data_IF_320667411097
#
_entry.id   IF_320667411097
#
_cell.length_a   1.000
_cell.length_b   1.000
_cell.length_c   1.000
_cell.angle_alpha   90.00
_cell.angle_beta   90.00
_cell.angle_gamma   90.00
#
_symmetry.space_group_name_H-M   'P 1'
#
loop_
_entity.id
_entity.type
_entity.pdbx_description
1 polymer ?
#
# COMPACT_ATOMS: atom_id res chain seq x y z
N UNK A 1 -8.05 -1.09 23.91
CA UNK A 1 -6.85 -0.63 22.29
C UNK A 1 -7.63 -0.84 21.02
N UNK A 2 -8.13 -0.19 19.92
CA UNK A 2 -8.67 0.00 18.42
C UNK A 2 -7.63 -1.27 17.91
N UNK A 3 -8.70 -2.10 17.78
CA UNK A 3 -8.20 -3.29 16.80
C UNK A 3 -7.56 -2.27 15.69
N UNK A 4 -6.29 -3.48 15.66
CA UNK A 4 -5.47 -3.16 14.28
C UNK A 4 -6.14 -2.95 12.57
N UNK A 5 -6.16 -1.62 12.18
CA UNK A 5 -6.88 -1.80 11.12
C UNK A 5 -6.30 -2.85 9.84
N UNK A 6 -7.36 -3.71 9.50
CA UNK A 6 -6.41 -4.92 8.12
C UNK A 6 -5.57 -4.16 7.41
N UNK A 7 -4.61 -5.02 7.30
CA UNK A 7 -4.00 -4.77 6.07
C UNK A 7 -4.16 -4.21 4.81
N UNK A 8 -3.65 -3.67 3.85
CA UNK A 8 -4.32 -3.43 2.62
C UNK A 8 -4.59 -4.91 2.00
N UNK A 9 -3.35 -5.71 1.61
CA UNK A 9 -3.34 -6.83 1.38
C UNK A 9 -4.52 -7.94 1.69
N UNK A 10 -5.10 -7.33 2.98
CA UNK A 10 -5.97 -8.34 3.56
C UNK A 10 -7.64 -8.14 3.06
N UNK A 11 -7.29 -7.35 2.83
CA UNK A 11 -8.39 -5.86 2.25
C UNK A 11 -8.76 -6.31 0.87
N UNK A 12 -7.49 -6.90 0.15
CA UNK A 12 -6.84 -6.71 -1.65
C UNK A 12 -6.53 -7.54 -2.12
N UNK A 13 -6.99 -9.15 -1.76
CA UNK A 13 -6.18 -10.11 -2.11
C UNK A 13 -6.06 -10.34 -3.01
N UNK A 14 -6.95 -10.12 -3.86
CA UNK A 14 -6.96 -10.27 -5.63
C UNK A 14 -5.76 -9.02 -5.91
N UNK A 15 -5.07 -8.34 -5.64
CA UNK A 15 -4.02 -7.36 -5.74
C UNK A 15 -2.86 -7.55 -5.54
N UNK A 16 -2.00 -7.97 -6.40
CA UNK A 16 -0.33 -9.24 -6.38
C UNK A 16 -0.19 -7.75 -5.92
N UNK A 17 1.11 -8.12 -5.10
CA UNK A 17 2.36 -7.40 -4.47
C UNK A 17 2.15 -6.62 -3.38
N UNK A 18 1.08 -6.45 -2.85
CA UNK A 18 0.50 -5.51 -1.91
C UNK A 18 1.06 -5.82 0.13
N UNK A 19 1.18 -7.60 -0.19
CA UNK A 19 1.89 -7.55 0.91
C UNK A 19 3.09 -6.74 1.34
N UNK A 20 3.78 -6.78 0.29
CA UNK A 20 5.12 -6.01 0.80
C UNK A 20 5.69 -4.51 0.54
N UNK A 21 4.02 -3.90 0.13
CA UNK A 21 4.21 -2.79 0.27
C UNK A 21 4.11 -1.84 1.13
N UNK A 22 4.25 -0.75 1.57
CA UNK A 22 3.76 0.55 2.19
C UNK A 22 2.83 0.88 2.48
N UNK A 23 1.27 1.32 3.11
CA UNK A 23 0.51 1.41 2.48
C UNK A 23 0.06 2.59 1.83
N UNK A 24 0.85 3.73 1.53
CA UNK A 24 0.97 4.67 0.80
C UNK A 24 1.27 3.94 -0.49
N UNK A 25 2.47 3.54 -1.02
CA UNK A 25 2.64 2.73 -2.10
C UNK A 25 1.46 2.06 -2.60
N UNK A 26 1.12 1.05 -1.68
CA UNK A 26 -0.73 0.33 -1.91
C UNK A 26 -1.40 0.92 -2.65
N UNK A 27 -2.27 1.88 -1.90
CA UNK A 27 -3.25 2.69 -2.37
C UNK A 27 -3.32 3.28 -3.84
N UNK A 28 -2.32 3.56 -4.43
CA UNK A 28 -1.49 3.95 -5.92
C UNK A 28 -1.63 2.90 -6.38
N UNK A 29 -1.44 1.61 -6.35
CA UNK A 29 -1.04 0.35 -6.72
C UNK A 29 -2.74 -0.03 -7.03
N UNK A 30 -3.43 -0.26 -5.64
CA UNK A 30 -4.87 -0.92 -5.89
C UNK A 30 -5.54 0.33 -6.62
N UNK A 31 -5.89 1.59 -6.74
CA UNK A 31 -6.35 2.35 -7.84
C UNK A 31 -6.22 2.03 -8.39
N UNK A 32 -4.69 1.84 -9.37
CA UNK A 32 -4.22 1.56 -10.84
C UNK A 32 -5.21 -0.23 -11.48
N UNK A 33 -5.05 -0.99 -10.63
CA UNK A 33 -5.47 -1.96 -10.94
C UNK A 33 -7.18 -1.83 -10.89
N UNK A 34 -7.99 -1.37 -10.15
CA UNK A 34 -8.89 -1.19 -10.09
C UNK A 34 -9.79 0.08 -11.17
N UNK A 35 -8.41 0.53 -11.42
CA UNK A 35 -9.08 1.76 -12.59
C UNK A 35 -9.79 3.44 -12.44
N UNK A 36 -9.18 3.33 -10.82
CA UNK A 36 -9.93 4.06 -10.45
C UNK A 36 -8.52 5.52 -10.79
N UNK A 37 -9.03 6.35 -11.60
CA UNK A 37 -7.85 7.30 -11.97
C UNK A 37 -8.01 8.57 -11.42
N UNK A 38 -9.22 8.53 -10.41
CA UNK A 38 -9.49 9.48 -9.94
C UNK A 38 -8.52 9.79 -8.54
N UNK A 39 -8.92 8.80 -7.73
CA UNK A 39 -7.69 7.93 -6.86
C UNK A 39 -6.70 7.90 -6.89
N UNK A 40 -5.86 7.52 -8.08
CA UNK A 40 -4.47 7.32 -8.38
C UNK A 40 -3.67 8.82 -8.57
N UNK A 41 -4.67 9.34 -9.70
CA UNK A 41 -4.11 10.63 -9.35
C UNK A 41 -3.86 11.56 -8.27
N UNK A 42 -4.60 11.19 -7.48
CA UNK A 42 -4.66 12.12 -5.99
C UNK A 42 -2.98 11.01 -5.56
N UNK A 43 -2.98 9.67 -4.89
CA UNK A 43 -2.24 9.00 -4.45
C UNK A 43 -0.63 9.54 -5.14
N UNK A 44 -0.79 9.88 -6.67
CA UNK A 44 0.48 9.86 -7.37
C UNK A 44 1.14 11.20 -6.97
N UNK A 45 0.34 12.22 -6.89
CA UNK A 45 0.42 13.64 -6.19
C UNK A 45 1.00 14.06 -4.56
N UNK A 46 0.74 13.03 -3.79
CA UNK A 46 1.38 13.05 -2.89
C UNK A 46 2.38 12.62 -3.15
N UNK A 47 2.79 11.45 -3.59
CA UNK A 47 4.09 10.79 -3.85
C UNK A 47 4.78 11.42 -4.56
N UNK A 48 4.47 12.77 -5.34
CA UNK A 48 5.42 13.60 -6.08
C UNK A 48 5.73 15.15 -4.80
N UNK A 49 4.73 15.19 -4.44
CA UNK A 49 4.64 16.54 -3.43
C UNK A 49 5.69 15.49 -2.42
N UNK A 50 5.72 14.40 -1.89
CA UNK A 50 6.90 14.20 -1.04
C UNK A 50 8.11 14.08 -1.33
N UNK A 51 8.28 13.67 -3.23
CA UNK A 51 9.71 13.55 -3.70
C UNK A 51 10.17 14.69 -4.03
N UNK A 52 9.59 15.67 -3.99
CA UNK A 52 9.70 17.52 -4.53
C UNK A 52 10.91 17.91 -2.94
N UNK A 53 10.50 17.02 -1.61
CA UNK A 53 10.92 17.56 -0.36
C UNK A 53 12.04 16.79 -0.17
N UNK A 54 12.11 15.00 -0.65
CA UNK A 54 13.07 14.43 -0.75
C UNK A 54 13.37 13.11 -1.11
N UNK A 55 14.22 13.23 -2.00
CA UNK A 55 14.93 11.71 -2.72
C UNK A 55 13.88 10.46 -2.22
N UNK A 56 13.27 9.92 -2.99
CA UNK A 56 12.58 8.65 -3.07
C UNK A 56 13.39 7.35 -2.43
N UNK A 57 13.42 6.39 -1.29
CA UNK A 57 13.95 5.87 -1.08
C UNK A 57 13.19 4.02 -1.28
N UNK A 58 13.90 2.82 -1.14
CA UNK A 58 13.18 1.77 -1.05
C UNK A 58 12.47 1.49 -0.17
N UNK A 59 12.35 2.11 1.30
CA UNK A 59 11.68 2.21 2.43
C UNK A 59 10.17 2.86 2.25
N UNK A 60 10.20 3.77 1.20
CA UNK A 60 8.93 4.51 0.80
C UNK A 60 7.89 3.43 0.25
N UNK A 61 8.16 2.28 -0.48
CA UNK A 61 7.50 1.44 -0.83
C UNK A 61 7.50 0.46 -0.71
N UNK A 62 8.49 -0.20 0.02
CA UNK A 62 8.45 -1.95 0.78
C UNK A 62 8.38 -1.72 2.04
N UNK A 63 7.34 -2.63 2.81
CA UNK A 63 7.01 -2.95 3.57
C UNK A 63 7.29 -3.85 3.92
N UNK A 64 8.02 -4.57 5.33
CA UNK A 64 7.30 -6.19 5.57
C UNK A 64 7.13 -5.72 7.41
N UNK A 65 5.74 -5.87 7.13
CA UNK A 65 4.64 -5.49 8.74
C UNK A 65 3.37 -6.22 8.68
N UNK A 66 3.91 -7.72 8.01
CA UNK A 66 2.40 -8.42 8.77
C UNK A 66 2.87 -10.08 9.06
N UNK A 67 2.05 -10.16 10.37
CA UNK A 67 2.88 -11.76 10.62
C UNK A 67 1.77 -12.49 10.25
N UNK A 68 2.69 -13.76 9.15
CA UNK A 68 1.37 -14.72 8.81
C UNK A 68 0.53 -15.31 9.95
N UNK A 69 -0.85 -15.32 9.68
CA UNK A 69 -1.55 -15.97 10.82
C UNK A 69 -1.46 -17.34 10.48
N UNK A 70 -1.12 -17.88 11.98
CA UNK A 70 -0.91 -19.37 12.42
C UNK A 70 -2.20 -20.50 10.99
N UNK A 71 -1.16 -21.14 10.68
CA UNK A 71 -2.15 -22.51 9.84
C UNK A 71 -3.22 -23.03 10.70
N UNK A 72 -4.63 -22.80 10.13
CA UNK A 72 -5.79 -23.63 10.86
C UNK A 72 -5.28 -25.19 10.57
N UNK A 73 -4.74 -26.21 11.90
CA UNK A 73 -4.63 -27.07 11.70
C UNK A 73 -6.11 -27.96 11.44
#
# INVERSE_FOLDING_TARGET
MPAAEPSLCTRNPDVLGLCHMTPEAGRAWVARVRGDNRTLDRELAKQEAAAAVRTPRLEDVLSHSHSRPAPAG
#
